data_IF_745292921326
#
_entry.id   IF_745292921326
#
_cell.length_a   1.000
_cell.length_b   1.000
_cell.length_c   1.000
_cell.angle_alpha   90.00
_cell.angle_beta   90.00
_cell.angle_gamma   90.00
#
_symmetry.space_group_name_H-M   'P 1'
#
loop_
_entity.id
_entity.type
_entity.pdbx_description
1 polymer ?
#
# COMPACT_ATOMS: atom_id res chain seq x y z
N UNK A 1 -8.45 -13.56 -9.83
CA UNK A 1 -6.61 -14.67 -9.58
C UNK A 1 -5.61 -14.07 -10.11
N UNK A 2 -4.39 -13.83 -10.13
CA UNK A 2 -3.82 -13.12 -11.14
C UNK A 2 -2.65 -13.98 -11.85
N UNK A 3 -2.65 -15.08 -11.41
CA UNK A 3 -2.29 -16.84 -11.77
C UNK A 3 -2.96 -17.66 -11.93
N UNK A 4 -2.84 -18.08 -13.93
CA UNK A 4 -3.75 -18.68 -14.35
C UNK A 4 -3.37 -20.23 -14.29
N UNK A 5 -1.58 -20.49 -14.58
CA UNK A 5 -1.13 -21.80 -14.72
C UNK A 5 0.72 -22.10 -14.28
N UNK A 6 0.77 -22.32 -13.01
CA UNK A 6 1.94 -22.74 -12.38
C UNK A 6 2.40 -24.34 -12.77
N UNK A 7 3.81 -24.21 -13.36
CA UNK A 7 4.63 -25.58 -13.36
C UNK A 7 4.66 -26.07 -12.28
N UNK A 8 5.26 -26.80 -11.68
CA UNK A 8 5.71 -27.35 -10.30
C UNK A 8 6.75 -28.56 -10.88
N UNK A 9 7.62 -28.54 -10.17
CA UNK A 9 8.50 -29.48 -9.93
C UNK A 9 8.29 -30.11 -8.45
N UNK A 10 7.64 -30.85 -8.48
CA UNK A 10 7.07 -31.47 -6.84
C UNK A 10 8.42 -31.81 -5.75
N UNK A 11 8.21 -32.28 -4.63
CA UNK A 11 8.99 -33.26 -3.61
C UNK A 11 9.22 -34.29 -3.87
N UNK A 12 8.34 -35.25 -5.24
CA UNK A 12 8.79 -36.39 -5.65
C UNK A 12 9.51 -36.44 -6.97
N UNK A 13 10.06 -35.57 -7.21
CA UNK A 13 10.55 -35.31 -8.51
C UNK A 13 10.47 -34.93 -9.54
N UNK A 14 8.55 -34.96 -9.89
CA UNK A 14 7.87 -34.67 -10.94
C UNK A 14 7.41 -33.71 -11.45
N UNK A 15 7.73 -33.56 -12.64
CA UNK A 15 6.81 -31.67 -13.09
C UNK A 15 5.40 -32.08 -13.41
N UNK A 16 4.61 -31.19 -12.98
CA UNK A 16 2.90 -31.47 -12.81
C UNK A 16 3.14 -29.80 -13.80
N UNK A 17 2.07 -29.98 -14.15
CA UNK A 17 1.33 -28.68 -14.86
C UNK A 17 -0.28 -28.46 -14.11
N UNK A 18 -0.26 -27.72 -13.55
CA UNK A 18 -1.50 -27.50 -12.51
C UNK A 18 -2.48 -26.10 -12.98
N UNK A 19 -3.64 -26.15 -12.93
CA UNK A 19 -4.55 -24.54 -13.18
C UNK A 19 -5.51 -24.73 -12.23
N UNK A 20 -6.33 -24.05 -12.15
CA UNK A 20 -8.23 -24.05 -11.81
C UNK A 20 -8.87 -24.61 -11.71
N UNK A 21 -8.79 -25.74 -13.10
CA UNK A 21 -9.22 -26.41 -13.53
C UNK A 21 -8.89 -27.78 -13.68
N UNK A 22 -7.44 -28.55 -13.44
CA UNK A 22 -6.51 -29.40 -13.61
C UNK A 22 -5.70 -29.36 -12.82
N UNK A 23 -5.21 -30.39 -11.32
CA UNK A 23 -4.73 -30.27 -10.75
C UNK A 23 -4.83 -29.94 -9.28
N UNK A 24 -6.01 -29.16 -9.61
CA UNK A 24 -6.67 -28.09 -8.70
C UNK A 24 -6.03 -28.02 -7.35
N UNK A 25 -6.41 -28.78 -6.70
CA UNK A 25 -5.51 -29.18 -5.48
C UNK A 25 -4.45 -28.20 -5.04
N UNK A 26 -2.92 -29.10 -5.97
CA UNK A 26 -2.07 -29.05 -6.31
C UNK A 26 -1.75 -27.36 -6.43
N UNK A 27 -2.89 -26.78 -7.12
CA UNK A 27 -2.77 -25.35 -8.30
C UNK A 27 -3.30 -24.47 -6.37
N UNK A 28 -4.07 -24.64 -5.93
CA UNK A 28 -4.35 -23.83 -5.03
C UNK A 28 -3.41 -24.15 -3.84
N UNK A 29 -2.79 -25.38 -3.52
CA UNK A 29 -2.10 -25.20 -2.50
C UNK A 29 -0.64 -24.51 -2.60
N UNK A 30 -0.11 -24.84 -3.42
CA UNK A 30 1.22 -23.70 -4.01
C UNK A 30 1.15 -22.10 -3.67
N UNK A 31 0.01 -21.89 -3.76
CA UNK A 31 -0.41 -20.57 -3.70
C UNK A 31 -0.53 -20.06 -2.38
N UNK A 32 0.67 -19.57 -2.20
CA UNK A 32 0.57 -18.73 0.10
C UNK A 32 1.09 -20.19 0.09
N UNK A 33 1.41 -21.39 -0.52
CA UNK A 33 2.03 -22.77 0.07
C UNK A 33 3.37 -22.76 1.05
N UNK A 34 3.88 -21.36 0.81
CA UNK A 34 5.40 -21.00 1.46
C UNK A 34 6.29 -22.26 0.65
N UNK A 35 6.28 -22.58 -0.38
CA UNK A 35 6.80 -23.27 -0.66
C UNK A 35 7.03 -25.16 -0.76
N UNK A 36 5.93 -25.36 0.59
CA UNK A 36 5.72 -26.65 1.05
C UNK A 36 5.36 -27.45 -0.27
N UNK A 37 5.04 -27.63 -1.23
CA UNK A 37 4.42 -28.36 -2.19
C UNK A 37 5.02 -28.79 -3.87
N UNK A 38 6.53 -28.02 -3.86
CA UNK A 38 7.09 -27.73 -5.02
C UNK A 38 7.86 -26.53 -5.22
N UNK A 39 8.46 -26.83 -6.69
CA UNK A 39 9.17 -25.27 -6.65
C UNK A 39 7.91 -25.05 -8.25
N UNK A 40 7.72 -23.91 -7.97
CA UNK A 40 7.13 -23.08 -9.10
C UNK A 40 8.63 -22.64 -10.16
N UNK A 41 8.47 -23.35 -11.12
CA UNK A 41 9.39 -23.11 -12.00
C UNK A 41 8.86 -22.76 -13.57
N UNK A 42 7.29 -22.46 -13.78
CA UNK A 42 6.91 -21.62 -14.50
C UNK A 42 5.33 -20.97 -14.33
N UNK A 43 5.17 -19.49 -14.82
CA UNK A 43 3.71 -19.50 -13.76
C UNK A 43 3.40 -18.14 -15.21
N UNK A 44 1.83 -18.69 -15.38
CA UNK A 44 1.29 -17.52 -16.12
C UNK A 44 0.51 -16.24 -15.58
N UNK A 45 0.97 -14.98 -15.89
CA UNK A 45 0.58 -14.00 -15.18
C UNK A 45 -0.82 -13.42 -15.78
N UNK A 46 -1.30 -12.97 -15.88
CA UNK A 46 -2.92 -12.19 -16.38
C UNK A 46 -2.23 -10.87 -16.28
N UNK A 47 -2.10 -10.21 -17.39
CA UNK A 47 -1.54 -8.71 -18.10
C UNK A 47 -2.97 -8.10 -18.16
N UNK A 48 -2.40 -6.54 -17.93
CA UNK A 48 -3.49 -5.46 -18.06
C UNK A 48 -3.09 -4.10 -19.27
N UNK A 49 -3.75 -3.74 -19.99
CA UNK A 49 -2.33 -2.62 -20.63
C UNK A 49 -2.06 -1.89 -19.75
N UNK A 50 -0.61 -1.44 -20.28
CA UNK A 50 0.39 -0.55 -19.34
C UNK A 50 -0.58 1.09 -19.43
N UNK A 51 -0.43 1.61 -18.27
CA UNK A 51 -0.65 2.95 -18.72
C UNK A 51 0.36 3.80 -19.02
N UNK A 52 0.13 4.82 -19.27
CA UNK A 52 1.67 6.01 -19.45
C UNK A 52 2.00 6.64 -18.33
N UNK A 53 0.75 6.95 -17.09
CA UNK A 53 0.93 8.23 -16.09
C UNK A 53 0.28 7.61 -15.10
N UNK A 54 1.07 8.16 -14.19
CA UNK A 54 0.37 8.21 -12.69
C UNK A 54 -0.02 9.68 -11.72
N UNK A 55 -1.35 9.98 -11.65
CA UNK A 55 -1.42 10.77 -10.27
C UNK A 55 -1.26 10.13 -9.16
N UNK A 56 -0.01 10.43 -8.21
CA UNK A 56 0.04 9.71 -7.21
C UNK A 56 0.05 10.66 -5.99
N UNK A 57 -1.22 10.58 -5.07
CA UNK A 57 -1.46 11.32 -4.12
C UNK A 57 -1.05 10.99 -2.36
N UNK A 58 -0.36 12.28 -1.81
CA UNK A 58 -0.90 11.65 -0.56
C UNK A 58 -1.56 12.53 0.35
N UNK A 59 -2.13 12.38 1.34
CA UNK A 59 -3.82 12.91 1.92
C UNK A 59 -2.94 12.82 3.08
N UNK A 60 -3.44 13.67 3.88
CA UNK A 60 -2.77 13.67 5.68
C UNK A 60 -4.01 13.79 6.35
N UNK A 61 -4.12 12.44 7.48
CA UNK A 61 -5.02 12.85 8.48
C UNK A 61 -4.37 13.01 10.00
N UNK A 62 -4.81 13.80 10.76
CA UNK A 62 -4.99 13.82 12.20
C UNK A 62 -5.46 12.70 13.02
N UNK A 63 -6.39 12.35 12.80
CA UNK A 63 -7.67 10.89 13.70
C UNK A 63 -7.63 9.49 12.56
N UNK A 64 -7.20 8.81 13.56
CA UNK A 64 -7.40 7.36 12.75
C UNK A 64 -8.66 7.16 12.35
N UNK A 65 -9.74 7.11 13.41
CA UNK A 65 -10.70 7.05 12.89
C UNK A 65 -11.56 7.86 11.28
N UNK A 66 -11.11 8.56 10.97
CA UNK A 66 -11.26 9.72 9.87
C UNK A 66 -10.52 9.01 8.66
N UNK A 67 -9.47 8.42 8.86
CA UNK A 67 -8.29 7.83 8.02
C UNK A 67 -8.68 6.49 7.54
N UNK A 68 -9.27 5.83 8.41
CA UNK A 68 -9.60 4.45 8.56
C UNK A 68 -10.75 4.41 7.91
N UNK A 69 -11.54 5.13 8.16
CA UNK A 69 -13.26 5.03 7.36
C UNK A 69 -12.82 5.69 6.14
N UNK A 70 -11.99 6.89 5.75
CA UNK A 70 -12.26 6.87 4.30
C UNK A 70 -11.06 6.63 3.31
N UNK A 71 -9.84 5.23 3.83
CA UNK A 71 -9.48 4.56 3.36
C UNK A 71 -10.37 3.01 2.84
N UNK A 72 -11.24 2.79 3.69
CA UNK A 72 -12.41 2.14 3.76
C UNK A 72 -13.56 2.38 2.41
N UNK A 73 -13.47 3.57 2.81
CA UNK A 73 -14.82 4.29 1.57
C UNK A 73 -14.18 4.13 -0.05
N UNK A 74 -13.01 4.54 -0.18
CA UNK A 74 -12.07 4.26 -1.31
C UNK A 74 -12.04 2.81 -1.75
N UNK A 75 -11.95 1.82 -1.20
CA UNK A 75 -11.81 0.63 -1.40
C UNK A 75 -13.75 0.14 -1.40
N UNK A 76 -14.45 0.63 -0.98
CA UNK A 76 -15.48 0.02 -1.83
C UNK A 76 -15.76 0.00 -3.01
N UNK A 77 -16.49 -1.51 -2.78
CA UNK A 77 -17.16 -1.91 -4.48
C UNK A 77 -18.65 -1.57 -4.40
N UNK A 78 -19.32 -1.38 -3.59
CA UNK A 78 -20.70 -0.46 -3.42
C UNK A 78 -20.87 0.98 -3.70
N UNK A 79 -22.07 1.37 -4.19
CA UNK A 79 -22.15 2.78 -3.81
C UNK A 79 -21.69 3.71 -5.11
N UNK A 80 -21.41 5.07 -4.69
CA UNK A 80 -21.36 5.94 -5.39
C UNK A 80 -19.46 6.33 -5.68
N UNK A 81 -18.60 5.75 -4.46
CA UNK A 81 -17.31 5.77 -4.68
C UNK A 81 -16.52 4.50 -5.33
N UNK A 82 -17.32 3.93 -5.82
CA UNK A 82 -16.82 2.88 -6.54
C UNK A 82 -16.64 3.17 -7.97
N UNK A 83 -17.23 4.34 -8.50
CA UNK A 83 -17.05 4.90 -9.79
C UNK A 83 -15.77 6.12 -9.68
N UNK A 84 -15.11 6.02 -8.79
CA UNK A 84 -13.67 7.17 -8.17
C UNK A 84 -12.65 6.40 -7.53
N UNK A 85 -13.14 4.99 -7.44
CA UNK A 85 -11.62 4.10 -6.88
C UNK A 85 -10.84 4.54 -7.27
N UNK A 86 -9.35 4.42 -6.86
CA UNK A 86 -7.91 4.36 -7.41
C UNK A 86 -7.61 3.39 -7.12
N UNK A 87 -6.65 3.41 -8.29
CA UNK A 87 -6.02 2.05 -9.17
C UNK A 87 -5.29 1.35 -7.44
N UNK A 88 -4.46 2.34 -6.76
CA UNK A 88 -4.03 1.82 -5.83
C UNK A 88 -4.38 2.69 -4.86
N UNK A 89 -4.15 2.00 -3.70
CA UNK A 89 -4.14 2.77 -2.49
C UNK A 89 -3.42 1.68 -0.92
N UNK A 90 -2.66 2.59 -0.26
CA UNK A 90 -2.57 1.96 1.03
C UNK A 90 -2.02 3.14 2.02
N UNK A 91 -1.79 2.72 3.16
CA UNK A 91 -1.67 3.67 4.10
C UNK A 91 -0.58 3.82 5.00
N UNK A 92 -0.24 5.35 5.29
CA UNK A 92 1.10 5.33 6.19
C UNK A 92 1.01 5.63 7.82
N UNK A 93 1.43 5.35 8.26
CA UNK A 93 2.36 6.53 9.83
C UNK A 93 3.51 7.59 9.79
N UNK A 94 3.01 8.76 9.59
CA UNK A 94 4.00 9.62 9.70
C UNK A 94 4.66 10.14 11.30
N UNK A 95 5.41 10.27 11.77
CA UNK A 95 6.20 10.49 12.74
C UNK A 95 7.78 10.93 13.26
N UNK A 96 8.18 11.90 14.07
CA UNK A 96 8.85 12.22 14.19
C UNK A 96 10.48 12.25 13.25
N UNK A 97 10.52 10.91 13.06
CA UNK A 97 11.55 10.42 11.99
C UNK A 97 11.04 9.74 11.07
N UNK A 98 9.95 10.03 10.25
CA UNK A 98 9.37 9.57 8.89
C UNK A 98 10.25 10.64 8.12
N UNK A 99 10.28 10.29 6.53
CA UNK A 99 11.28 11.18 5.92
C UNK A 99 10.07 11.63 5.28
N UNK A 100 10.43 13.36 4.83
CA UNK A 100 9.73 14.02 4.03
C UNK A 100 9.90 14.32 2.62
N UNK A 101 10.89 13.55 1.74
CA UNK A 101 11.24 13.76 0.53
C UNK A 101 9.70 13.73 -0.44
N UNK A 102 8.91 13.12 -0.63
CA UNK A 102 7.50 12.96 -0.69
C UNK A 102 7.06 14.67 -1.36
N UNK A 103 7.16 15.35 -0.44
CA UNK A 103 6.47 16.60 -0.15
C UNK A 103 7.39 17.62 -0.28
N UNK A 104 6.70 18.69 -0.66
CA UNK A 104 7.59 20.19 -0.84
C UNK A 104 8.28 20.83 0.00
N UNK A 105 9.64 21.28 0.00
CA UNK A 105 10.14 22.03 1.35
C UNK A 105 9.70 22.41 1.75
N UNK A 106 9.29 23.03 1.13
CA UNK A 106 7.89 24.89 1.72
C UNK A 106 7.34 24.42 2.54
N UNK A 107 6.78 23.01 2.79
CA UNK A 107 6.08 22.48 3.10
C UNK A 107 6.05 21.94 4.60
N UNK A 108 7.54 21.00 4.50
CA UNK A 108 8.06 20.49 5.15
C UNK A 108 8.41 21.12 6.65
N UNK A 109 7.90 22.22 7.69
CA UNK A 109 7.81 22.78 8.62
C UNK A 109 6.40 22.29 8.36
N UNK A 110 5.46 22.92 8.35
CA UNK A 110 4.30 22.53 8.06
C UNK A 110 3.80 21.14 8.97
N UNK A 111 4.58 20.46 8.25
CA UNK A 111 4.09 18.91 8.54
C UNK A 111 4.75 18.34 9.46
N UNK A 112 6.25 18.95 9.78
CA UNK A 112 6.35 18.70 11.03
C UNK A 112 5.77 19.06 12.40
N UNK A 113 4.97 20.34 12.13
CA UNK A 113 4.31 20.82 13.01
C UNK A 113 3.08 20.28 13.49
N UNK A 114 2.29 19.68 12.22
CA UNK A 114 1.30 18.82 12.52
C UNK A 114 1.94 17.44 13.34
N UNK A 115 2.75 16.93 12.95
CA UNK A 115 3.64 15.58 13.79
C UNK A 115 3.39 16.25 14.86
N UNK A 116 4.22 17.15 15.24
CA UNK A 116 4.19 17.47 16.88
C UNK A 116 3.52 17.96 17.25
N UNK A 117 2.05 18.39 17.02
CA UNK A 117 0.86 18.34 17.44
C UNK A 117 0.20 17.15 17.93
N UNK A 118 0.18 16.16 16.47
CA UNK A 118 -0.73 14.92 16.73
C UNK A 118 0.15 13.81 17.29
N UNK A 119 1.60 13.83 17.46
CA UNK A 119 2.12 12.41 17.69
C UNK A 119 2.63 11.60 16.53
N UNK A 120 1.35 11.05 16.04
CA UNK A 120 1.31 10.23 14.68
C UNK A 120 0.11 11.68 13.79
N UNK A 121 0.65 11.60 12.24
CA UNK A 121 -0.28 11.89 11.59
C UNK A 121 -0.11 10.70 10.62
N UNK A 122 -1.89 10.14 10.18
CA UNK A 122 -1.97 9.19 9.21
C UNK A 122 -1.83 9.81 7.64
N UNK A 123 -1.68 9.11 6.88
CA UNK A 123 -1.32 9.26 5.59
C UNK A 123 -2.10 8.44 4.89
N UNK A 124 -2.93 8.28 3.79
CA UNK A 124 -4.09 7.79 2.94
C UNK A 124 -2.50 8.00 1.57
N UNK A 125 -2.53 6.87 0.75
CA UNK A 125 -1.87 7.16 -0.44
C UNK A 125 -2.15 6.53 -1.62
N UNK A 126 -2.35 7.51 -2.69
CA UNK A 126 -3.46 6.82 -3.68
C UNK A 126 -2.84 7.25 -4.95
N UNK A 127 -3.11 6.19 -5.94
CA UNK A 127 -3.15 6.75 -7.39
C UNK A 127 -4.15 6.00 -8.48
N UNK A 128 -3.98 7.20 -9.41
CA UNK A 128 -4.91 6.74 -10.77
C UNK A 128 -3.66 6.79 -11.57
N UNK A 129 -3.84 5.72 -12.61
CA UNK A 129 -3.75 5.48 -13.72
C UNK A 129 -4.40 5.56 -14.86
N UNK A 130 -3.55 6.36 -15.87
CA UNK A 130 -4.36 6.83 -17.08
C UNK A 130 -3.60 7.26 -18.19
N UNK A 131 -4.19 7.54 -19.29
CA UNK A 131 -3.41 7.88 -20.83
C UNK A 131 -3.70 9.06 -21.47
N UNK A 132 -4.66 9.55 -20.54
CA UNK A 132 -5.26 10.72 -21.32
C UNK A 132 -5.78 11.68 -20.36
N UNK A 133 -6.53 13.30 -20.55
CA UNK A 133 -6.26 14.20 -19.71
C UNK A 133 -7.82 14.31 -18.21
N UNK A 134 -7.99 12.90 -18.18
CA UNK A 134 -9.56 13.23 -17.40
C UNK A 134 -9.94 12.52 -16.21
N UNK A 135 -8.51 12.45 -15.94
CA UNK A 135 -7.14 12.23 -14.59
C UNK A 135 -7.94 13.11 -13.44
N UNK A 136 -7.73 13.77 -13.68
CA UNK A 136 -7.63 15.54 -13.10
C UNK A 136 -9.66 15.60 -12.46
N UNK A 137 -10.26 15.36 -13.17
CA UNK A 137 -11.76 14.95 -12.72
C UNK A 137 -12.17 14.15 -12.16
N UNK A 138 -11.62 12.41 -12.04
CA UNK A 138 -11.75 11.41 -11.21
C UNK A 138 -10.93 11.69 -9.63
N UNK A 139 -9.75 12.31 -9.94
CA UNK A 139 -9.04 12.89 -8.63
C UNK A 139 -9.91 13.58 -8.37
N UNK A 140 -10.22 14.75 -8.57
CA UNK A 140 -11.30 16.09 -7.63
C UNK A 140 -12.60 14.92 -7.33
N UNK A 141 -13.23 14.36 -7.65
CA UNK A 141 -14.29 13.68 -7.21
C UNK A 141 -13.93 12.80 -6.32
N UNK A 142 -12.96 12.06 -6.18
CA UNK A 142 -12.49 11.06 -4.95
C UNK A 142 -12.27 11.78 -3.98
N UNK A 143 -11.20 12.91 -4.29
CA UNK A 143 -11.32 13.96 -2.96
C UNK A 143 -12.48 14.25 -2.76
N UNK A 144 -13.42 14.34 -3.09
CA UNK A 144 -14.81 15.24 -2.89
C UNK A 144 -15.63 14.22 -1.66
N UNK A 145 -15.26 12.46 -1.98
CA UNK A 145 -16.01 11.26 -1.45
C UNK A 145 -15.50 11.37 0.37
N UNK A 146 -13.73 12.10 0.30
CA UNK A 146 -13.16 11.80 1.51
C UNK A 146 -14.01 13.34 2.15
N UNK A 147 -13.89 12.88 3.84
CA UNK A 147 -14.25 13.82 4.59
C UNK A 147 -13.60 13.92 6.29
N UNK A 148 -12.60 13.14 6.17
CA UNK A 148 -11.58 13.59 7.20
C UNK A 148 -10.16 14.03 7.20
N UNK A 149 -9.68 14.28 6.32
CA UNK A 149 -8.39 14.84 5.86
C UNK A 149 -8.15 16.11 6.74
N UNK A 150 -6.87 16.17 6.80
CA UNK A 150 -6.18 17.99 6.62
C UNK A 150 -6.64 18.89 5.99
N UNK A 151 -7.55 19.53 5.88
CA UNK A 151 -7.68 20.66 4.90
C UNK A 151 -6.16 21.50 4.75
N UNK A 152 -5.93 21.09 3.00
CA UNK A 152 -4.34 21.89 2.94
C UNK A 152 -3.39 21.23 2.78
N UNK A 153 -4.00 19.51 3.11
CA UNK A 153 -2.24 18.59 3.23
C UNK A 153 -2.86 17.45 2.31
N UNK A 154 -2.92 17.91 1.04
CA UNK A 154 -3.40 16.90 -0.10
C UNK A 154 -1.86 17.18 -1.13
N UNK A 155 -1.15 16.40 -1.34
CA UNK A 155 0.24 16.46 -2.03
C UNK A 155 -0.43 15.54 -3.40
N UNK A 156 0.12 16.02 -4.50
CA UNK A 156 0.33 15.20 -5.31
C UNK A 156 1.63 15.23 -6.15
N UNK A 157 2.02 14.05 -7.00
CA UNK A 157 2.54 13.76 -8.34
C UNK A 157 2.31 13.59 -9.04
N UNK A 158 3.11 13.85 -10.55
CA UNK A 158 2.51 13.52 -11.66
C UNK A 158 3.61 12.40 -12.27
N UNK A 159 3.92 10.85 -12.45
CA UNK A 159 4.80 10.64 -13.05
C UNK A 159 4.58 9.40 -13.94
N UNK A 160 5.47 8.76 -14.28
CA UNK A 160 5.18 7.53 -15.50
C UNK A 160 4.77 6.28 -14.27
N UNK A 161 4.08 5.68 -15.22
CA UNK A 161 3.66 4.09 -14.34
C UNK A 161 4.66 3.14 -13.84
N UNK A 162 5.83 3.18 -14.73
CA UNK A 162 7.28 2.61 -14.35
C UNK A 162 7.75 3.50 -13.00
N UNK A 163 8.05 4.70 -12.88
CA UNK A 163 8.60 5.46 -11.87
C UNK A 163 7.80 4.96 -10.96
N UNK A 164 6.16 4.91 -10.80
CA UNK A 164 5.60 5.01 -9.61
C UNK A 164 5.47 3.47 -9.24
N UNK A 165 5.64 2.13 -10.20
CA UNK A 165 6.02 1.01 -9.96
C UNK A 165 7.08 0.78 -8.96
N UNK A 166 8.12 1.47 -9.60
CA UNK A 166 9.77 1.23 -9.60
C UNK A 166 9.90 2.08 -8.43
N UNK A 167 9.09 2.55 -7.41
CA UNK A 167 9.93 3.75 -6.29
C UNK A 167 10.39 3.41 -5.55
N UNK A 168 10.37 2.42 -5.03
CA UNK A 168 11.37 1.73 -3.44
C UNK A 168 12.69 1.53 -4.04
N UNK A 169 12.85 1.40 -5.06
CA UNK A 169 14.09 1.46 -5.94
C UNK A 169 15.38 2.15 -5.62
N UNK A 170 14.69 3.49 -5.51
CA UNK A 170 15.43 4.94 -5.58
C UNK A 170 15.91 4.85 -3.81
N UNK A 171 14.67 4.51 -2.97
CA UNK A 171 14.55 4.10 -1.45
C UNK A 171 15.93 3.36 -1.28
N UNK A 172 15.61 2.23 -1.75
CA UNK A 172 17.11 0.80 -2.07
C UNK A 172 18.47 1.37 -2.02
N UNK A 173 18.73 1.97 -3.49
CA UNK A 173 19.59 2.76 -3.83
C UNK A 173 20.56 3.71 -2.79
N UNK A 174 19.42 4.89 -1.81
CA UNK A 174 19.96 5.57 -1.32
C UNK A 174 20.64 5.07 0.22
N UNK A 175 19.51 3.81 0.78
CA UNK A 175 20.33 3.35 1.78
C UNK A 175 21.49 2.57 1.76
N UNK A 176 21.25 1.79 0.70
CA UNK A 176 22.47 0.98 -0.21
C UNK A 176 24.06 1.94 0.20
N UNK A 177 23.87 3.25 -0.10
CA UNK A 177 24.55 3.95 0.02
C UNK A 177 25.21 4.55 1.50
N UNK A 178 23.86 4.34 2.17
CA UNK A 178 24.27 4.96 3.49
C UNK A 178 24.44 3.84 4.80
N UNK A 179 24.55 2.58 3.62
CA UNK A 179 25.18 1.20 4.90
C UNK A 179 23.91 1.04 5.39
N UNK A 180 22.50 0.93 4.97
CA UNK A 180 21.56 0.73 5.88
C UNK A 180 20.44 -0.30 5.24
N UNK A 181 20.87 -0.79 3.98
CA UNK A 181 20.10 -1.82 3.47
C UNK A 181 20.42 -2.84 4.06
N UNK A 182 22.11 -3.04 3.96
CA UNK A 182 22.23 -4.78 4.23
C UNK A 182 22.58 -4.91 5.75
N UNK A 183 21.25 -4.23 6.50
CA UNK A 183 21.05 -4.54 8.13
C UNK A 183 20.02 -5.65 8.58
N UNK A 184 19.80 -6.03 9.83
CA UNK A 184 18.67 -7.08 10.41
C UNK A 184 17.37 -5.93 9.81
N UNK A 185 16.63 -6.71 9.52
CA UNK A 185 15.11 -6.15 9.17
C UNK A 185 14.03 -7.23 10.35
N UNK A 186 13.70 -6.28 11.45
CA UNK A 186 13.09 -7.12 12.06
C UNK A 186 11.63 -7.14 11.87
N UNK A 187 11.26 -7.08 10.35
CA UNK A 187 9.95 -6.47 10.02
C UNK A 187 8.36 -7.57 10.90
N UNK A 188 7.61 -6.75 11.44
CA UNK A 188 6.48 -7.64 11.50
C UNK A 188 5.08 -7.41 10.63
N UNK A 189 4.82 -8.19 9.74
CA UNK A 189 3.66 -8.54 8.75
C UNK A 189 2.38 -9.10 9.18
N UNK A 190 1.24 -8.38 9.69
CA UNK A 190 -0.13 -9.45 10.14
C UNK A 190 -1.45 -8.50 9.48
N UNK A 191 -2.32 -9.80 9.39
CA UNK A 191 -3.36 -9.26 8.86
C UNK A 191 -4.08 -9.25 10.23
N UNK A 192 -4.88 -8.04 10.44
CA UNK A 192 -5.73 -7.09 11.54
C UNK A 192 -7.05 -7.52 10.68
N UNK A 193 -8.19 -8.07 11.69
CA UNK A 193 -9.85 -7.87 11.26
C UNK A 193 -9.53 -6.40 11.60
N UNK A 194 -10.84 -5.81 10.78
CA UNK A 194 -11.93 -4.75 10.36
C UNK A 194 -11.90 -3.66 11.76
N UNK A 195 -12.89 -5.04 12.58
CA UNK A 195 -13.50 -5.06 13.70
C UNK A 195 -12.38 -4.31 14.93
N UNK A 196 -11.39 -4.58 14.94
CA UNK A 196 -10.36 -4.88 16.25
C UNK A 196 -9.15 -3.63 15.43
N UNK A 197 -9.36 -2.90 14.41
CA UNK A 197 -8.53 -2.29 13.88
C UNK A 197 -8.00 -0.74 14.35
N UNK A 198 -9.30 -0.23 15.39
CA UNK A 198 -9.30 0.87 16.38
C UNK A 198 -8.37 0.46 17.76
N UNK A 199 -8.56 -1.03 17.84
CA UNK A 199 -7.88 -1.24 19.23
C UNK A 199 -6.34 -1.57 18.95
N UNK A 200 -5.97 -1.78 17.88
CA UNK A 200 -4.67 -2.15 17.44
C UNK A 200 -4.36 -0.91 17.11
N UNK A 201 -4.66 0.02 16.76
CA UNK A 201 -4.13 1.73 16.73
C UNK A 201 -3.90 1.84 18.10
N UNK A 202 -4.76 1.76 19.26
CA UNK A 202 -4.85 1.97 20.06
C UNK A 202 -3.36 1.77 20.77
N UNK A 203 -3.61 0.41 20.65
CA UNK A 203 -2.49 -0.66 21.23
C UNK A 203 -1.23 -0.35 21.18
N UNK A 204 -0.91 -0.29 19.86
CA UNK A 204 0.17 -0.95 19.08
C UNK A 204 0.74 0.55 18.74
N UNK A 205 -0.02 1.63 17.85
CA UNK A 205 0.90 2.61 17.01
C UNK A 205 0.79 3.73 18.43
N UNK A 206 0.05 4.00 19.01
CA UNK A 206 -0.47 5.10 20.04
C UNK A 206 0.43 4.98 21.79
N UNK A 207 0.25 3.35 21.71
CA UNK A 207 0.54 3.23 22.65
C UNK A 207 2.41 2.61 23.05
N UNK A 208 2.60 1.67 21.80
CA UNK A 208 3.61 1.15 21.77
C UNK A 208 4.78 2.33 21.30
N UNK A 209 4.42 2.24 19.68
CA UNK A 209 5.46 3.17 18.56
C UNK A 209 5.48 4.26 19.10
N UNK A 210 4.39 5.37 19.64
CA UNK A 210 4.44 6.35 19.83
C UNK A 210 5.14 6.17 21.05
N UNK A 211 5.03 6.10 21.70
CA UNK A 211 5.37 6.37 23.77
C UNK A 211 6.84 5.81 23.66
N UNK A 212 7.57 4.89 22.59
CA UNK A 212 8.66 4.40 22.54
C UNK A 212 9.54 4.89 21.69
N UNK A 213 8.82 5.82 20.77
CA UNK A 213 9.72 7.10 20.29
C UNK A 213 10.52 5.87 18.76
N UNK A 214 10.02 5.34 18.18
CA UNK A 214 9.61 4.26 17.18
C UNK A 214 10.47 4.86 16.09
N UNK A 215 11.75 4.58 15.77
CA UNK A 215 12.75 5.26 15.27
C UNK A 215 12.87 3.96 13.75
N UNK A 216 12.01 2.98 13.54
CA UNK A 216 12.09 1.99 12.63
C UNK A 216 11.06 2.87 11.41
N UNK A 217 12.25 2.98 9.86
CA UNK A 217 11.49 3.32 9.26
C UNK A 217 10.16 2.29 8.55
N UNK A 218 9.08 3.26 8.06
CA UNK A 218 7.70 3.07 7.41
C UNK A 218 6.69 2.01 8.11
N UNK A 219 5.55 2.54 8.74
CA UNK A 219 4.48 1.43 9.04
C UNK A 219 3.58 1.85 8.02
N UNK A 220 3.16 0.42 7.54
CA UNK A 220 1.74 0.49 6.53
C UNK A 220 0.60 -0.18 7.33
N UNK A 221 -0.50 1.02 6.97
CA UNK A 221 -1.71 0.17 7.35
C UNK A 221 -2.66 0.52 6.59
N UNK A 222 -3.49 -0.29 5.83
CA UNK A 222 -4.50 -0.51 5.31
C UNK A 222 -5.20 -1.32 4.65
N UNK A 223 -6.21 -1.33 4.21
CA UNK A 223 -7.09 -2.72 4.59
C UNK A 223 -7.46 -3.13 2.96
N UNK A 224 -7.73 -4.64 3.12
CA UNK A 224 -8.11 -5.21 1.39
C UNK A 224 -9.41 -5.97 2.15
N UNK A 225 -10.34 -5.88 0.82
CA UNK A 225 -11.25 -6.79 0.25
C UNK A 225 -11.19 -8.27 0.50
N UNK A 226 -11.76 -9.08 1.73
CA UNK A 226 -11.42 -10.72 1.76
C UNK A 226 -11.76 -10.99 0.51
N UNK A 227 -12.79 -10.71 0.03
CA UNK A 227 -13.41 -11.66 -1.40
C UNK A 227 -13.63 -10.40 -2.65
N UNK A 228 -13.02 -10.73 -3.96
CA UNK A 228 -13.06 -9.21 -5.22
C UNK A 228 -13.89 -10.30 -6.05
#
# INVERSE_FOLDING_TARGET
MVWRAPFIFTGKGEFVTCTSQKDTELFYAVLGGLGQFGIITRARIVLEPAKERVKWLRILYSDFSSFSTDQETLISTTGPSHKVMPDYLEGQLLMSQSPLDFYPQSQHQKITSLINQYGIVYLIEVATYYDNKNEDKRVKQMLKSLKGFVHGFVFEKDVTYLEFLNRVHDEEIVLRKKGLWDIPHPWLNIFIPRSRITDFDNGAFRNILLKRNFTSSTVLVYPLLRSK
#
